data_IF_193856178413
#
_entry.id   IF_193856178413
#
_cell.length_a   1.000
_cell.length_b   1.000
_cell.length_c   1.000
_cell.angle_alpha   90.00
_cell.angle_beta   90.00
_cell.angle_gamma   90.00
#
_symmetry.space_group_name_H-M   'P 1'
#
loop_
_entity.id
_entity.type
_entity.pdbx_description
1 polymer ?
#
# COMPACT_ATOMS: atom_id res chain seq x y z
N UNK A 1 16.55 -7.48 -9.10
CA UNK A 1 16.04 -6.72 -9.63
C UNK A 1 14.21 -6.32 -9.22
N UNK A 2 13.37 -7.46 -9.48
CA UNK A 2 12.09 -7.59 -8.90
C UNK A 2 11.85 -6.50 -7.76
N UNK A 3 12.27 -6.73 -6.59
CA UNK A 3 12.11 -6.11 -5.28
C UNK A 3 11.78 -3.92 -5.53
N UNK A 4 13.30 -4.18 -6.68
CA UNK A 4 13.62 -2.71 -6.99
C UNK A 4 12.55 -1.95 -8.23
N UNK A 5 12.24 -2.84 -8.61
CA UNK A 5 11.03 -2.43 -9.76
C UNK A 5 9.91 -2.10 -9.12
N UNK A 6 9.21 -3.13 -7.88
CA UNK A 6 8.10 -3.60 -7.14
C UNK A 6 7.87 -2.37 -6.72
N UNK A 7 9.23 -1.91 -5.50
CA UNK A 7 9.13 -1.07 -4.85
C UNK A 7 9.49 1.06 -5.83
N UNK A 8 9.41 0.49 -7.01
CA UNK A 8 9.47 1.64 -7.95
C UNK A 8 7.68 2.26 -8.24
N UNK A 9 7.30 1.27 -8.91
CA UNK A 9 5.76 0.67 -8.94
C UNK A 9 4.53 1.34 -7.71
N UNK A 10 5.17 0.55 -6.52
CA UNK A 10 4.56 0.88 -4.83
C UNK A 10 4.41 2.63 -5.15
N UNK A 11 5.87 2.94 -5.26
CA UNK A 11 5.76 4.55 -5.18
C UNK A 11 4.84 5.18 -5.68
N UNK A 12 5.02 5.10 -7.29
CA UNK A 12 4.69 6.10 -8.34
C UNK A 12 2.69 5.82 -7.72
N UNK A 13 2.42 4.28 -8.04
CA UNK A 13 0.89 3.82 -8.05
C UNK A 13 0.50 4.74 -6.66
N UNK A 14 1.34 4.77 -5.40
CA UNK A 14 0.81 4.75 -4.08
C UNK A 14 0.65 6.79 -4.50
N UNK A 15 2.16 7.65 -4.76
CA UNK A 15 1.82 9.02 -4.80
C UNK A 15 0.40 9.39 -5.69
N UNK A 16 0.33 8.62 -7.42
CA UNK A 16 -1.25 8.76 -7.94
C UNK A 16 -2.28 8.63 -7.14
N UNK A 17 -2.47 7.86 -6.45
CA UNK A 17 -4.05 7.21 -5.28
C UNK A 17 -4.15 8.14 -4.56
N UNK A 18 -2.98 8.53 -3.51
CA UNK A 18 -2.77 9.40 -3.25
C UNK A 18 -3.70 10.85 -3.47
N UNK A 19 -3.07 11.25 -4.04
CA UNK A 19 -3.21 12.86 -5.43
C UNK A 19 -5.00 12.66 -5.37
N UNK A 20 -5.57 11.66 -5.79
CA UNK A 20 -6.54 11.20 -6.65
C UNK A 20 -7.65 11.20 -5.21
N UNK A 21 -7.64 10.22 -4.30
CA UNK A 21 -8.21 10.27 -3.21
C UNK A 21 -8.00 11.24 -2.28
N UNK A 22 -7.24 12.73 -2.32
CA UNK A 22 -7.25 13.72 -1.57
C UNK A 22 -7.98 14.46 -2.42
N UNK A 23 -8.01 14.91 -3.87
CA UNK A 23 -8.79 15.56 -4.52
C UNK A 23 -10.62 15.21 -4.53
N UNK A 24 -10.65 13.82 -4.49
CA UNK A 24 -11.81 13.13 -4.04
C UNK A 24 -12.37 13.58 -3.09
N UNK A 25 -11.62 13.81 -1.84
CA UNK A 25 -12.39 13.93 -0.33
C UNK A 25 -12.72 14.86 -0.29
N UNK A 26 -11.66 16.08 -0.88
CA UNK A 26 -12.26 17.77 -0.94
C UNK A 26 -13.11 18.34 -1.73
N UNK A 27 -13.54 17.26 -2.51
CA UNK A 27 -14.52 17.57 -3.45
C UNK A 27 -14.07 18.27 -4.90
N UNK A 28 -12.55 18.31 -5.52
CA UNK A 28 -12.39 19.26 -6.66
C UNK A 28 -12.29 18.26 -7.21
N UNK A 29 -12.39 16.74 -7.38
CA UNK A 29 -11.99 15.58 -8.51
C UNK A 29 -13.94 15.12 -8.61
N UNK A 30 -14.13 15.35 -9.76
CA UNK A 30 -14.93 13.85 -10.73
C UNK A 30 -15.09 12.53 -10.17
N UNK A 31 -16.15 12.11 -9.93
CA UNK A 31 -16.46 10.37 -8.97
C UNK A 31 -15.79 9.73 -10.54
N UNK A 32 -16.00 9.95 -11.61
CA UNK A 32 -15.54 9.24 -12.90
C UNK A 32 -13.81 8.67 -12.59
N UNK A 33 -13.37 9.53 -12.05
CA UNK A 33 -11.91 9.40 -11.90
C UNK A 33 -11.33 8.42 -10.62
N UNK A 34 -12.55 7.77 -9.73
CA UNK A 34 -12.65 6.61 -8.77
C UNK A 34 -11.95 5.84 -9.12
N UNK A 35 -12.60 5.01 -10.35
CA UNK A 35 -11.84 3.89 -10.98
C UNK A 35 -10.40 3.71 -10.84
N UNK A 36 -10.01 4.74 -11.24
CA UNK A 36 -8.62 5.17 -11.54
C UNK A 36 -7.54 5.03 -10.25
N UNK A 37 -8.45 5.77 -9.38
CA UNK A 37 -7.66 5.61 -7.86
C UNK A 37 -8.35 4.32 -7.77
N UNK A 38 -9.35 3.34 -7.28
CA UNK A 38 -9.08 1.85 -7.31
C UNK A 38 -8.20 0.85 -7.92
N UNK A 39 -8.12 1.23 -9.03
CA UNK A 39 -7.18 0.52 -9.71
C UNK A 39 -4.92 0.41 -9.24
N UNK A 40 -5.10 2.18 -9.21
CA UNK A 40 -4.07 2.42 -8.76
C UNK A 40 -3.60 1.69 -7.28
N UNK A 41 -4.63 2.18 -6.24
CA UNK A 41 -4.98 1.22 -5.00
C UNK A 41 -4.91 -0.20 -4.70
N UNK A 42 -5.17 -0.90 -6.20
CA UNK A 42 -4.66 -2.49 -6.07
C UNK A 42 -3.65 -2.83 -6.47
N UNK A 43 -3.10 -1.86 -7.46
CA UNK A 43 -1.04 -1.84 -7.87
C UNK A 43 -0.85 -1.98 -6.59
N UNK A 44 -0.47 -0.44 -5.74
CA UNK A 44 -0.53 -0.86 -4.54
C UNK A 44 -0.32 -2.29 -3.35
N UNK A 45 -1.45 -2.46 -3.32
CA UNK A 45 -1.80 -3.64 -2.40
C UNK A 45 -0.63 -4.65 -3.06
N UNK A 46 -1.06 -5.37 -4.50
CA UNK A 46 -0.33 -6.13 -4.99
C UNK A 46 1.61 -6.19 -5.15
N UNK A 47 1.61 -4.67 -5.35
CA UNK A 47 3.28 -4.32 -4.99
C UNK A 47 3.65 -4.53 -3.70
N UNK A 48 2.95 -4.63 -2.51
CA UNK A 48 2.94 -4.89 -1.00
C UNK A 48 3.12 -6.19 -1.21
N UNK A 49 2.04 -7.18 -1.71
CA UNK A 49 2.28 -8.17 -1.63
C UNK A 49 3.41 -8.92 -1.99
N UNK A 50 4.13 -8.95 -3.27
CA UNK A 50 5.00 -9.10 -3.55
C UNK A 50 6.43 -8.76 -2.44
N UNK A 51 6.35 -7.64 -2.51
CA UNK A 51 7.09 -7.10 -1.39
C UNK A 51 7.59 -8.08 -0.01
N UNK A 52 5.95 -8.33 0.47
CA UNK A 52 6.07 -8.95 1.72
C UNK A 52 6.66 -10.82 0.98
N UNK A 53 5.96 -11.10 -0.20
CA UNK A 53 6.71 -12.71 -0.30
C UNK A 53 8.20 -12.65 -0.58
N UNK A 54 9.00 -11.46 -0.94
CA UNK A 54 10.18 -11.05 -1.33
C UNK A 54 10.99 -11.19 0.60
N UNK A 55 10.60 -10.37 1.73
CA UNK A 55 10.89 -10.47 2.27
C UNK A 55 10.64 -11.88 3.28
N UNK A 56 9.99 -12.41 3.26
CA UNK A 56 9.75 -13.58 3.57
C UNK A 56 10.89 -14.71 3.25
N UNK A 57 11.96 -14.89 2.20
CA UNK A 57 12.54 -15.30 1.95
C UNK A 57 14.07 -15.38 2.66
N UNK A 58 14.13 -14.07 3.50
CA UNK A 58 14.85 -13.69 4.14
C UNK A 58 15.02 -13.69 5.61
N UNK A 59 16.17 -13.71 6.40
CA UNK A 59 16.25 -14.14 7.74
C UNK A 59 15.57 -13.47 8.81
N UNK A 60 14.64 -13.61 9.75
CA UNK A 60 13.62 -12.99 10.19
C UNK A 60 12.96 -12.32 9.83
N UNK A 61 12.24 -12.31 8.33
CA UNK A 61 11.46 -11.45 7.32
C UNK A 61 9.85 -11.68 7.67
N UNK A 62 9.83 -12.93 8.39
CA UNK A 62 8.34 -13.35 8.33
C UNK A 62 7.28 -12.22 9.12
N UNK A 63 7.50 -11.66 9.85
CA UNK A 63 6.38 -10.80 10.54
C UNK A 63 6.43 -9.76 9.83
N UNK A 64 7.41 -9.51 8.90
CA UNK A 64 6.91 -8.37 8.16
C UNK A 64 6.09 -8.93 6.36
N UNK A 65 6.09 -9.90 6.49
CA UNK A 65 5.51 -10.85 5.54
C UNK A 65 4.51 -10.63 5.84
N UNK A 66 3.69 -10.78 7.24
CA UNK A 66 2.63 -10.71 7.20
C UNK A 66 1.69 -10.21 7.40
N UNK A 67 2.67 -8.98 7.93
CA UNK A 67 2.15 -7.50 8.71
C UNK A 67 2.19 -6.76 7.00
N UNK A 68 2.40 -6.63 5.90
CA UNK A 68 2.76 -6.75 4.49
C UNK A 68 0.78 -7.09 3.87
N UNK A 69 0.78 -9.00 4.12
CA UNK A 69 -0.19 -9.04 3.95
C UNK A 69 -1.06 -8.91 4.45
N UNK A 70 -2.00 -8.59 5.74
CA UNK A 70 -2.64 -8.18 7.04
C UNK A 70 -2.63 -7.33 6.30
N UNK A 71 -2.24 -5.78 6.47
CA UNK A 71 -2.27 -4.00 5.61
C UNK A 71 -2.52 -4.22 4.62
N UNK A 72 -2.45 -5.01 3.50
CA UNK A 72 -2.57 -4.85 2.12
C UNK A 72 -4.51 -5.04 2.04
N UNK A 73 -4.58 -6.31 2.90
CA UNK A 73 -6.00 -6.86 2.75
C UNK A 73 -7.12 -6.12 3.00
N UNK A 74 -6.59 -5.69 4.92
CA UNK A 74 -7.81 -4.30 5.39
C UNK A 74 -7.64 -3.07 4.23
N UNK A 75 -6.37 -2.75 3.64
CA UNK A 75 -7.24 -1.88 3.36
C UNK A 75 -7.80 -2.15 1.84
N UNK A 76 -7.46 -2.84 0.98
CA UNK A 76 -8.04 -3.61 -0.35
C UNK A 76 -9.87 -3.70 0.04
N UNK A 77 -10.05 -4.21 1.66
CA UNK A 77 -11.66 -4.66 1.52
C UNK A 77 -11.83 -3.13 2.11
N UNK A 78 -11.48 -2.22 2.91
CA UNK A 78 -11.77 -0.88 3.11
C UNK A 78 -11.93 0.00 2.31
N UNK A 79 -11.12 -0.10 1.63
CA UNK A 79 -11.18 0.70 -0.17
C UNK A 79 -12.63 0.50 -1.02
N UNK A 80 -12.66 -1.03 -1.39
CA UNK A 80 -13.89 -1.52 -1.58
C UNK A 80 -15.24 -1.41 -1.40
N UNK A 81 -15.39 -0.99 0.01
CA UNK A 81 -16.80 -1.02 1.08
C UNK A 81 -16.63 0.46 1.13
N UNK A 82 -15.45 1.32 0.95
CA UNK A 82 -15.56 2.73 1.89
C UNK A 82 -17.06 3.43 1.69
N UNK A 83 -17.22 3.82 0.26
CA UNK A 83 -18.40 4.61 0.11
C UNK A 83 -19.88 3.94 0.55
N UNK A 84 -19.85 2.32 0.45
CA UNK A 84 -21.29 1.53 1.17
C UNK A 84 -21.32 1.88 2.89
N UNK A 85 -20.10 2.04 3.41
CA UNK A 85 -19.88 2.12 5.03
C UNK A 85 -20.45 3.48 5.33
N UNK A 86 -21.30 3.74 6.33
CA UNK A 86 -22.05 4.91 6.85
C UNK A 86 -22.22 6.07 5.85
N UNK A 87 -23.19 5.96 4.80
CA UNK A 87 -22.90 7.08 3.74
C UNK A 87 -23.43 8.56 4.44
N UNK A 88 -22.68 9.44 3.33
CA UNK A 88 -23.08 10.48 3.32
C UNK A 88 -24.66 11.05 3.70
N UNK A 89 -25.16 11.85 3.99
CA UNK A 89 -24.63 12.69 5.33
C UNK A 89 -24.27 12.10 6.40
N UNK A 90 -23.67 11.21 6.84
CA UNK A 90 -23.33 10.72 7.48
C UNK A 90 -21.98 11.28 8.37
N UNK A 91 -21.53 11.99 9.62
CA UNK A 91 -20.59 12.81 9.53
C UNK A 91 -19.54 11.65 10.48
N UNK A 92 -19.84 10.57 10.52
CA UNK A 92 -18.87 9.24 10.67
C UNK A 92 -18.20 8.30 9.70
N UNK A 93 -18.72 9.28 8.18
CA UNK A 93 -18.32 8.45 6.99
C UNK A 93 -16.67 9.21 6.76
N UNK A 94 -16.60 10.52 7.45
CA UNK A 94 -15.63 11.22 7.35
C UNK A 94 -14.13 10.89 8.34
N UNK A 95 -14.54 9.77 9.21
CA UNK A 95 -13.68 8.82 10.20
C UNK A 95 -13.20 7.86 9.56
N UNK A 96 -14.12 7.15 8.52
CA UNK A 96 -13.87 6.06 7.77
C UNK A 96 -12.57 6.35 6.90
N UNK A 97 -12.69 7.97 6.14
CA UNK A 97 -11.95 8.25 5.06
C UNK A 97 -10.38 8.60 5.34
N UNK A 98 -10.64 8.70 6.19
CA UNK A 98 -9.25 9.33 7.33
C UNK A 98 -8.54 8.20 7.70
N UNK A 99 -9.55 7.07 8.44
CA UNK A 99 -8.70 5.39 8.75
C UNK A 99 -8.74 4.90 7.23
N UNK A 100 -9.04 4.86 6.55
CA UNK A 100 -8.32 4.40 4.34
C UNK A 100 -7.14 5.00 3.96
N UNK A 101 -7.45 6.69 4.58
CA UNK A 101 -5.79 7.00 4.09
C UNK A 101 -4.95 6.80 4.87
N UNK A 102 -5.17 6.69 6.31
CA UNK A 102 -3.67 5.85 7.10
C UNK A 102 -3.57 4.72 6.85
N UNK A 103 -4.14 3.86 6.60
CA UNK A 103 -4.13 2.73 5.89
C UNK A 103 -2.73 2.84 4.70
N UNK A 104 -3.50 3.63 3.76
CA UNK A 104 -3.23 3.96 2.00
C UNK A 104 -1.06 4.50 2.90
N UNK A 105 -0.92 5.20 3.32
CA UNK A 105 -0.14 5.73 3.77
C UNK A 105 0.99 4.96 4.66
N UNK A 106 0.30 3.89 5.97
CA UNK A 106 1.02 2.81 6.41
C UNK A 106 1.42 1.77 5.56
N UNK A 107 0.43 1.16 3.81
CA UNK A 107 0.88 0.92 3.47
C UNK A 107 2.49 1.45 2.15
N UNK A 108 2.56 2.57 2.45
CA UNK A 108 3.65 2.93 1.54
C UNK A 108 4.88 3.36 2.23
N UNK A 109 4.90 3.36 3.78
CA UNK A 109 6.40 3.20 4.94
C UNK A 109 6.15 1.81 5.08
N UNK A 110 5.70 0.55 4.56
CA UNK A 110 5.44 -0.91 5.26
C UNK A 110 6.53 -0.89 3.73
N UNK A 111 6.01 -0.79 2.53
CA UNK A 111 6.99 -0.95 1.46
C UNK A 111 8.56 -0.46 1.41
N UNK A 112 8.32 0.62 1.79
CA UNK A 112 9.61 1.09 1.83
C UNK A 112 10.64 0.45 2.92
N UNK A 113 10.22 0.38 4.12
CA UNK A 113 10.93 -0.60 5.19
C UNK A 113 11.37 -1.82 4.91
N UNK A 114 9.90 -2.70 3.53
CA UNK A 114 10.72 -3.98 3.39
C UNK A 114 11.60 -3.62 2.42
N UNK A 115 11.44 -2.78 1.22
CA UNK A 115 12.68 -2.68 0.18
C UNK A 115 14.02 -2.49 1.05
N UNK A 116 13.97 -1.24 2.06
CA UNK A 116 15.33 -0.96 2.63
C UNK A 116 16.02 -2.27 3.11
N UNK A 117 15.16 -3.07 4.00
CA UNK A 117 15.14 -4.40 4.94
C UNK A 117 15.96 -5.62 3.96
N UNK A 118 15.13 -5.34 3.11
CA UNK A 118 15.63 -6.63 1.77
C UNK A 118 16.97 -6.43 1.34
N UNK A 119 17.23 -4.94 0.57
CA UNK A 119 18.31 -4.72 0.18
C UNK A 119 19.99 -5.09 1.52
N UNK A 120 19.81 -4.96 2.88
CA UNK A 120 20.66 -4.66 3.36
C UNK A 120 20.62 -6.36 3.56
N UNK A 121 20.03 -7.06 3.78
CA UNK A 121 20.30 -8.49 3.79
C UNK A 121 20.74 -9.43 2.65
N UNK A 122 20.02 -8.98 1.50
CA UNK A 122 20.85 -8.92 0.02
C UNK A 122 22.62 -8.96 -0.22
N UNK A 123 22.99 -7.50 0.47
CA UNK A 123 24.27 -7.46 0.68
C UNK A 123 25.09 -8.34 1.38
N UNK A 124 24.83 -8.58 2.06
CA UNK A 124 25.44 -9.33 3.84
C UNK A 124 25.62 -10.62 3.26
N UNK A 125 24.69 -11.15 2.38
CA UNK A 125 24.53 -12.53 1.65
C UNK A 125 25.38 -12.65 0.71
N UNK A 126 25.66 -11.58 -0.10
CA UNK A 126 26.52 -12.02 -1.28
C UNK A 126 28.20 -11.28 -0.44
N UNK A 127 28.11 -11.08 0.48
CA UNK A 127 29.50 -10.63 1.39
C UNK A 127 29.92 -11.73 1.76
N UNK A 128 29.07 -13.00 2.73
CA UNK A 128 29.44 -14.26 3.02
C UNK A 128 30.00 -15.17 1.72
N UNK A 129 29.56 -14.64 0.79
CA UNK A 129 29.65 -16.06 -0.25
C UNK A 129 31.12 -15.58 -1.03
N UNK A 130 31.63 -14.73 -0.69
CA UNK A 130 32.85 -14.20 -1.55
C UNK A 130 34.48 -14.66 -0.07
#
# INVERSE_FOLDING_TARGET
>A
MVVRITVNVLRASALLALILGVLNWVGLFPDSLIAIHMILGIIVVLSLWVLGGAIATTPGGIGLAIGAFVLGLITFILGLTQKQLLPDPNSVHRVIQVVHLLLGLSAIGMGEAIAGRYRRQSQVAKMQVR
#
